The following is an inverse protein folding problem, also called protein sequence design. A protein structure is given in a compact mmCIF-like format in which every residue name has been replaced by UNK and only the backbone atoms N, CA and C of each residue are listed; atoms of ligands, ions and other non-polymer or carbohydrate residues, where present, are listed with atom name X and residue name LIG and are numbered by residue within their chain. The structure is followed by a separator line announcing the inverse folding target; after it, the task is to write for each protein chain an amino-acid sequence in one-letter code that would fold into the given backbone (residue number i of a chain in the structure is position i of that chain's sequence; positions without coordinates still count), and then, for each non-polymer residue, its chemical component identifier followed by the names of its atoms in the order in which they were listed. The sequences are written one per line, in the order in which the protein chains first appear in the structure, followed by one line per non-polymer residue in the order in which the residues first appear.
data_IF_989017690812
#
_entry.id   IF_989017690812
#
_cell.length_a   1.000
_cell.length_b   1.000
_cell.length_c   1.000
_cell.angle_alpha   90.00
_cell.angle_beta   90.00
_cell.angle_gamma   90.00
#
_symmetry.space_group_name_H-M   'P 1'
#
loop_
_entity.id
_entity.type
_entity.pdbx_description
1 polymer ?
#
# COMPACT_ATOMS: atom_id res chain seq x y z
N UNK A 1 23.52 11.65 10.58
CA UNK A 1 22.85 10.23 11.15
C UNK A 1 24.01 9.43 11.67
N UNK A 2 23.95 8.96 12.89
CA UNK A 2 25.06 7.78 13.33
C UNK A 2 24.49 6.43 12.76
N UNK A 3 25.41 6.02 12.30
CA UNK A 3 24.89 4.59 11.60
C UNK A 3 25.83 3.62 12.43
N UNK A 4 25.51 2.27 12.63
CA UNK A 4 25.80 1.32 13.02
C UNK A 4 25.85 -0.23 12.64
N UNK A 5 27.09 -1.10 12.96
CA UNK A 5 27.12 -1.88 12.45
C UNK A 5 26.60 -3.33 13.13
N UNK A 6 25.62 -4.11 13.11
CA UNK A 6 24.97 -5.32 14.19
C UNK A 6 26.48 -5.97 13.86
N UNK A 7 26.75 -6.36 15.07
CA UNK A 7 27.50 -8.12 15.23
C UNK A 7 26.48 -9.22 15.54
N UNK A 8 26.09 -8.77 16.03
CA UNK A 8 24.55 -9.91 16.28
C UNK A 8 23.13 -8.95 16.34
N UNK A 9 22.16 -9.76 15.96
CA UNK A 9 21.02 -9.21 15.64
C UNK A 9 19.92 -10.11 15.49
N UNK A 10 18.73 -9.93 15.70
CA UNK A 10 17.29 -10.49 15.40
C UNK A 10 16.50 -10.02 15.65
N UNK A 11 15.52 -10.05 14.00
CA UNK A 11 14.32 -9.08 14.04
C UNK A 11 13.09 -9.68 13.22
N UNK A 12 11.85 -9.69 13.56
CA UNK A 12 11.05 -10.68 13.21
C UNK A 12 10.36 -10.26 11.84
N UNK A 13 10.34 -10.71 11.04
CA UNK A 13 9.84 -10.32 9.52
C UNK A 13 8.74 -11.29 8.81
N UNK A 14 7.55 -11.02 8.99
CA UNK A 14 6.03 -11.69 8.58
C UNK A 14 5.91 -12.93 9.43
N UNK A 15 6.45 -12.68 10.26
CA UNK A 15 6.66 -14.23 11.58
C UNK A 15 7.82 -14.92 11.31
N UNK A 16 9.10 -14.59 10.87
CA UNK A 16 10.18 -15.66 10.17
C UNK A 16 11.06 -14.83 11.64
N UNK A 17 12.08 -14.75 12.70
CA UNK A 17 12.82 -14.20 12.61
C UNK A 17 14.18 -14.57 11.57
N UNK A 18 14.87 -13.10 11.50
CA UNK A 18 15.93 -12.61 10.33
C UNK A 18 16.74 -12.61 11.58
N UNK A 19 18.24 -13.04 11.21
CA UNK A 19 19.41 -12.75 11.53
C UNK A 19 20.16 -11.29 10.96
N UNK A 20 20.37 -10.18 11.17
CA UNK A 20 20.60 -9.20 10.83
C UNK A 20 22.41 -9.25 11.00
N UNK A 21 23.13 -9.84 11.53
CA UNK A 21 25.05 -9.91 11.81
C UNK A 21 25.20 -9.11 10.61
N UNK A 22 26.26 -8.32 10.64
CA UNK A 22 26.79 -7.57 10.05
C UNK A 22 26.19 -6.86 9.08
N UNK A 23 24.75 -6.43 8.72
CA UNK A 23 24.78 -5.67 8.36
C UNK A 23 24.36 -3.91 9.18
N UNK A 24 24.34 -2.90 8.42
CA UNK A 24 24.50 -1.43 8.93
C UNK A 24 23.22 -1.02 8.52
N UNK A 25 22.82 -0.35 9.96
CA UNK A 25 21.52 0.88 9.79
C UNK A 25 22.03 2.08 10.37
N UNK A 26 21.51 3.35 9.77
CA UNK A 26 21.45 4.18 11.01
C UNK A 26 20.43 3.92 12.10
N UNK A 27 21.39 4.77 13.06
CA UNK A 27 20.71 4.58 14.60
C UNK A 27 20.03 5.56 15.34
N UNK A 28 18.89 5.27 15.70
CA UNK A 28 17.55 6.30 16.13
C UNK A 28 17.61 6.47 17.40
N UNK A 29 17.75 5.09 18.25
CA UNK A 29 18.13 4.86 19.68
C UNK A 29 19.19 3.74 20.21
N UNK A 30 19.79 3.95 20.49
CA UNK A 30 20.69 3.31 21.32
C UNK A 30 19.99 2.20 22.08
N UNK A 31 20.99 1.06 22.76
CA UNK A 31 20.63 0.07 23.55
C UNK A 31 19.64 0.02 24.64
N UNK A 32 18.49 -0.24 24.59
CA UNK A 32 17.63 -0.26 25.95
C UNK A 32 16.98 -1.54 26.04
N UNK A 33 16.78 -2.04 27.49
CA UNK A 33 16.25 -3.19 27.90
C UNK A 33 14.48 -3.05 27.82
N UNK A 34 13.55 -3.85 27.36
CA UNK A 34 12.41 -3.86 27.24
C UNK A 34 11.73 -5.28 28.17
N UNK A 35 10.18 -5.31 27.81
CA UNK A 35 9.63 -6.63 28.34
C UNK A 35 10.20 -8.55 27.64
N UNK A 36 10.98 -7.75 26.68
CA UNK A 36 11.46 -9.13 25.94
C UNK A 36 12.54 -9.33 25.60
N UNK A 37 13.32 -8.52 26.39
CA UNK A 37 14.95 -8.29 26.16
C UNK A 37 15.39 -7.53 25.95
N UNK A 38 17.01 -7.34 25.67
CA UNK A 38 17.45 -6.12 25.24
C UNK A 38 17.45 -5.63 23.52
N UNK A 39 17.19 -4.38 23.17
CA UNK A 39 16.80 -4.23 21.99
C UNK A 39 17.64 -2.56 21.59
N UNK A 40 17.73 -2.61 20.15
CA UNK A 40 18.22 -1.44 19.59
C UNK A 40 17.39 -0.53 18.60
N UNK A 41 16.93 0.41 18.71
CA UNK A 41 16.32 1.22 17.30
C UNK A 41 16.71 1.91 16.53
N UNK A 42 16.51 1.37 15.00
CA UNK A 42 17.17 1.34 13.47
C UNK A 42 15.95 2.34 12.88
N UNK A 43 16.63 2.87 11.60
CA UNK A 43 16.02 3.14 10.60
C UNK A 43 15.69 1.88 9.63
N UNK A 44 14.59 1.59 9.82
CA UNK A 44 14.49 0.46 8.91
C UNK A 44 14.13 1.12 7.57
N UNK A 45 13.52 1.97 7.47
CA UNK A 45 13.30 2.46 6.11
C UNK A 45 14.34 2.82 4.87
N UNK A 46 15.36 2.85 5.71
CA UNK A 46 16.88 2.80 5.05
C UNK A 46 17.83 1.71 4.26
N UNK A 47 16.96 0.41 4.45
CA UNK A 47 17.09 -0.89 4.40
C UNK A 47 16.21 -1.33 3.96
N UNK A 48 16.33 -2.26 2.32
CA UNK A 48 15.37 -2.76 1.35
C UNK A 48 14.78 -3.66 2.17
N UNK A 49 13.26 -3.96 2.15
CA UNK A 49 12.90 -5.23 2.94
C UNK A 49 12.66 -5.37 4.26
N UNK A 50 12.22 -3.64 5.05
CA UNK A 50 11.66 -3.59 5.82
C UNK A 50 10.53 -2.76 6.06
N UNK A 51 9.50 -2.71 6.91
CA UNK A 51 8.51 -2.03 6.58
C UNK A 51 8.05 -1.03 7.51
N UNK A 52 8.71 -0.91 8.36
CA UNK A 52 9.03 0.52 9.48
C UNK A 52 10.27 1.44 9.17
N UNK A 53 10.15 2.48 9.85
CA UNK A 53 10.49 2.94 9.61
C UNK A 53 11.47 3.15 11.07
N UNK A 54 10.92 3.04 12.37
CA UNK A 54 11.42 2.96 13.45
C UNK A 54 11.35 0.89 14.15
N UNK A 55 11.89 0.38 13.88
CA UNK A 55 12.28 -0.69 13.85
C UNK A 55 13.37 -1.71 15.05
N UNK A 56 12.65 -2.28 16.13
CA UNK A 56 13.39 -2.80 17.25
C UNK A 56 14.37 -3.91 17.04
N UNK A 57 15.26 -4.19 16.94
CA UNK A 57 16.10 -5.13 16.44
C UNK A 57 17.04 -5.68 17.95
N UNK A 58 16.43 -7.19 18.13
CA UNK A 58 16.37 -7.61 19.46
C UNK A 58 18.30 -7.92 18.90
N UNK A 59 18.80 -7.50 20.62
CA UNK A 59 20.37 -7.59 20.66
C UNK A 59 21.02 -7.74 22.18
N UNK A 60 21.91 -8.56 22.48
CA UNK A 60 21.91 -9.34 23.73
C UNK A 60 22.88 -8.01 24.49
N UNK A 61 23.14 -7.16 24.00
CA UNK A 61 24.13 -6.38 25.02
C UNK A 61 24.43 -5.14 23.86
N UNK A 62 24.77 -4.19 24.46
CA UNK A 62 25.17 -3.00 23.82
C UNK A 62 26.87 -2.92 23.32
N UNK A 63 27.43 -4.01 23.38
CA UNK A 63 28.13 -4.46 22.71
C UNK A 63 27.75 -5.29 21.40
N UNK A 64 26.65 -5.33 21.06
CA UNK A 64 25.93 -6.28 19.70
C UNK A 64 25.89 -5.38 18.64
N UNK A 65 26.47 -4.49 18.92
CA UNK A 65 26.92 -3.36 17.80
C UNK A 65 27.92 -1.91 18.04
N UNK A 66 28.84 -1.81 16.47
CA UNK A 66 29.74 -0.71 16.33
C UNK A 66 29.10 0.48 15.92
N UNK A 67 29.70 1.21 16.18
CA UNK A 67 29.87 3.08 15.19
C UNK A 67 30.66 2.36 13.86
N UNK A 68 29.80 2.39 12.80
CA UNK A 68 29.75 1.89 11.48
C UNK A 68 30.54 3.28 10.82
N UNK A 69 30.51 4.59 11.25
CA UNK A 69 30.85 5.72 10.51
C UNK A 69 30.31 6.07 9.49
N UNK A 70 31.65 6.12 8.21
CA UNK A 70 30.52 6.58 6.87
C UNK A 70 30.63 5.23 6.11
N UNK A 71 30.71 3.91 6.38
CA UNK A 71 30.24 2.53 6.11
C UNK A 71 28.62 3.32 5.16
N UNK A 72 28.41 2.26 4.26
CA UNK A 72 27.29 2.34 3.20
C UNK A 72 26.55 1.79 4.26
N UNK A 73 25.07 1.93 4.28
CA UNK A 73 23.92 1.37 4.37
C UNK A 73 23.88 0.11 3.70
N UNK A 74 23.21 -0.77 4.84
CA UNK A 74 23.41 -2.45 3.54
C UNK A 74 22.53 -2.77 3.50
N UNK A 75 22.29 -2.70 1.95
CA UNK A 75 20.92 -3.19 1.36
C UNK A 75 20.51 -4.52 1.40
N UNK A 76 19.27 -4.68 1.89
CA UNK A 76 19.05 -6.15 2.46
C UNK A 76 18.28 -6.79 1.01
N UNK A 77 18.97 -7.96 0.20
CA UNK A 77 18.22 -8.57 -1.08
C UNK A 77 17.27 -8.91 -0.54
N UNK A 78 15.76 -9.05 -0.72
CA UNK A 78 14.74 -9.81 -0.68
C UNK A 78 15.02 -11.00 -1.70
N UNK A 79 14.30 -12.12 -0.91
CA UNK A 79 14.30 -13.52 -1.68
C UNK A 79 13.17 -13.45 -2.22
N UNK A 80 12.99 -14.23 -3.40
CA UNK A 80 11.73 -14.28 -4.79
C UNK A 80 10.53 -14.46 -3.78
N UNK A 81 10.85 -15.44 -3.09
CA UNK A 81 9.93 -16.06 -2.68
C UNK A 81 9.21 -14.66 -1.09
N UNK A 82 10.07 -14.66 -0.50
CA UNK A 82 9.61 -12.88 0.23
C UNK A 82 9.16 -11.74 -0.57
N UNK A 83 9.45 -11.52 -1.89
CA UNK A 83 9.20 -10.92 -2.86
C UNK A 83 7.70 -11.13 -3.73
N UNK A 84 7.36 -12.54 -3.78
CA UNK A 84 6.01 -13.19 -4.01
C UNK A 84 4.99 -12.69 -3.15
N UNK A 85 5.10 -13.39 -1.69
CA UNK A 85 4.24 -13.05 -0.76
C UNK A 85 4.03 -11.45 -0.30
N UNK A 86 4.65 -10.83 -0.20
CA UNK A 86 4.56 -9.28 -0.18
C UNK A 86 3.57 -8.67 -1.55
N UNK A 87 3.86 -9.23 -2.82
CA UNK A 87 3.24 -8.86 -3.92
C UNK A 87 1.11 -9.60 -4.05
N UNK A 88 1.47 -10.52 -3.07
CA UNK A 88 0.18 -11.72 -3.09
C UNK A 88 -0.42 -10.24 -2.01
N UNK A 89 -0.39 -10.24 -0.87
CA UNK A 89 -0.44 -9.09 0.02
C UNK A 89 -0.96 -8.53 -0.55
N UNK A 90 -0.63 -7.64 -1.17
CA UNK A 90 -1.00 -6.02 -1.84
C UNK A 90 -1.99 -6.48 -2.84
N UNK A 91 -2.09 -7.18 -3.49
CA UNK A 91 -3.31 -7.98 -4.48
C UNK A 91 -4.10 -8.34 -3.79
N UNK A 92 -4.09 -8.88 -2.33
CA UNK A 92 -5.38 -9.79 -1.52
C UNK A 92 -5.77 -7.78 -0.50
N UNK A 93 -5.02 -6.99 -0.74
CA UNK A 93 -5.64 -6.08 -0.32
C UNK A 93 -6.29 -5.48 -1.17
N UNK A 94 -5.88 -5.41 -2.50
CA UNK A 94 -6.96 -4.15 -3.83
C UNK A 94 -7.86 -5.19 -3.84
N UNK A 95 -8.04 -6.90 -3.88
CA UNK A 95 -9.09 -7.50 -3.56
C UNK A 95 -9.97 -6.87 -2.71
N UNK A 96 -9.62 -6.40 -1.21
CA UNK A 96 -10.79 -6.77 -0.63
C UNK A 96 -11.19 -4.87 -0.27
N UNK A 97 -10.13 -3.94 -0.58
CA UNK A 97 -10.47 -2.63 -1.21
C UNK A 97 -11.47 -2.63 -1.79
N UNK A 98 -11.35 -3.00 -2.82
CA UNK A 98 -12.91 -3.29 -4.25
C UNK A 98 -13.59 -3.90 -3.66
N UNK A 99 -13.85 -5.09 -2.62
CA UNK A 99 -15.03 -5.31 -2.40
C UNK A 99 -16.15 -4.48 -1.41
N UNK A 100 -15.11 -3.85 -0.54
CA UNK A 100 -15.37 -2.87 0.45
C UNK A 100 -16.14 -1.55 -0.53
N UNK A 101 -15.59 -1.06 -1.38
CA UNK A 101 -16.38 0.33 -2.20
C UNK A 101 -17.32 -0.45 -3.02
N UNK A 102 -17.55 -1.51 -3.71
CA UNK A 102 -18.78 -2.16 -3.97
C UNK A 102 -19.70 -2.52 -3.13
N UNK A 103 -19.37 -3.09 -1.47
CA UNK A 103 -20.42 -2.76 -0.64
C UNK A 103 -20.91 -1.27 0.09
N UNK A 104 -19.91 -0.47 -0.55
CA UNK A 104 -20.49 0.97 -0.25
C UNK A 104 -20.01 1.03 1.47
N UNK A 105 -18.99 0.08 1.94
CA UNK A 105 -18.21 0.22 3.03
C UNK A 105 -16.87 1.98 3.16
N UNK A 106 -16.46 1.38 1.85
CA UNK A 106 -15.74 2.85 1.57
C UNK A 106 -16.49 3.44 0.51
N UNK A 107 -16.42 4.86 0.08
CA UNK A 107 -17.31 5.77 -0.73
C UNK A 107 -16.06 5.50 -2.00
N UNK A 108 -14.71 5.73 -1.78
CA UNK A 108 -13.74 5.98 -2.72
C UNK A 108 -12.34 5.25 -2.39
N UNK A 109 -11.46 4.95 -3.25
CA UNK A 109 -10.13 4.42 -2.93
C UNK A 109 -9.20 4.94 -4.24
N UNK A 110 -7.69 5.28 -3.84
CA UNK A 110 -7.08 5.61 -5.22
C UNK A 110 -6.08 4.64 -5.05
N UNK A 111 -6.06 3.64 -6.26
CA UNK A 111 -4.85 2.87 -6.57
C UNK A 111 -3.49 3.30 -6.87
N UNK A 112 -2.52 3.44 -6.82
CA UNK A 112 -0.97 3.76 -7.19
C UNK A 112 0.14 2.82 -7.35
N UNK A 113 0.57 2.69 -8.16
CA UNK A 113 2.08 2.16 -8.23
C UNK A 113 2.62 2.13 -9.78
N UNK A 114 3.53 1.32 -10.21
CA UNK A 114 4.35 1.06 -11.16
C UNK A 114 2.98 0.53 -12.03
N UNK A 115 3.66 0.69 -13.78
CA UNK A 115 2.50 0.51 -14.65
C UNK A 115 2.73 -1.10 -14.79
N UNK A 116 1.87 -1.43 -15.39
CA UNK A 116 2.08 -2.98 -15.96
C UNK A 116 2.02 -4.14 -14.77
N UNK A 117 1.55 -3.43 -13.61
CA UNK A 117 1.63 -4.63 -12.18
C UNK A 117 0.42 -5.56 -12.25
N UNK A 118 -0.67 -5.05 -12.95
CA UNK A 118 -2.09 -5.40 -13.15
C UNK A 118 -2.89 -4.57 -12.01
N UNK A 119 -3.09 -3.52 -11.68
CA UNK A 119 -3.76 -2.85 -11.04
C UNK A 119 -5.11 -2.78 -11.35
N UNK A 120 -5.38 -2.49 -12.51
CA UNK A 120 -6.62 -2.54 -13.45
C UNK A 120 -7.09 -3.83 -13.45
N UNK A 121 -6.72 -4.66 -13.88
CA UNK A 121 -7.05 -6.17 -14.35
C UNK A 121 -7.26 -6.52 -12.65
N UNK A 122 -6.50 -6.33 -11.40
CA UNK A 122 -7.25 -7.02 -10.23
C UNK A 122 -8.60 -6.26 -9.90
N UNK A 123 -8.73 -5.19 -9.65
CA UNK A 123 -10.36 -4.57 -10.44
C UNK A 123 -11.73 -4.46 -10.45
N UNK A 124 -11.09 -4.88 -11.92
CA UNK A 124 -11.54 -5.21 -13.20
C UNK A 124 -12.34 -6.55 -12.75
N UNK A 125 -11.39 -7.57 -12.13
CA UNK A 125 -11.33 -8.72 -11.92
C UNK A 125 -12.62 -8.86 -10.87
N UNK A 126 -12.39 -8.36 -9.98
CA UNK A 126 -13.20 -8.27 -8.50
C UNK A 126 -14.98 -7.93 -9.13
N UNK A 127 -14.91 -6.50 -9.80
CA UNK A 127 -16.14 -6.28 -10.77
C UNK A 127 -16.56 -6.84 -11.31
N UNK A 128 -16.03 -7.43 -11.97
CA UNK A 128 -16.70 -8.16 -13.09
C UNK A 128 -17.53 -9.65 -12.95
N UNK A 129 -16.84 -10.12 -11.69
CA UNK A 129 -17.45 -11.31 -10.74
C UNK A 129 -19.32 -11.10 -10.07
N UNK A 130 -19.21 -9.67 -10.04
CA UNK A 130 -20.48 -8.85 -10.03
C UNK A 130 -21.42 -8.76 -10.86
N UNK A 131 -20.97 -8.82 -11.87
CA UNK A 131 -21.55 -8.32 -13.31
C UNK A 131 -22.37 -9.32 -14.02
N UNK A 132 -22.36 -10.10 -13.68
CA UNK A 132 -22.66 -11.60 -13.71
C UNK A 132 -24.16 -12.19 -13.75
N UNK A 133 -24.25 -11.06 -12.66
CA UNK A 133 -25.93 -11.31 -12.08
C UNK A 133 -26.52 -10.32 -13.36
N UNK A 134 -26.20 -9.16 -13.23
CA UNK A 134 -26.93 -8.27 -14.11
C UNK A 134 -27.06 -8.58 -15.23
N UNK A 135 -26.00 -8.89 -16.07
CA UNK A 135 -25.97 -9.71 -17.48
C UNK A 135 -26.73 -10.38 -17.58
N UNK A 136 -27.19 -11.09 -16.59
CA UNK A 136 -27.91 -12.68 -16.04
C UNK A 136 -29.61 -12.28 -16.79
N UNK A 137 -29.69 -10.60 -15.87
CA UNK A 137 -31.17 -10.40 -15.67
C UNK A 137 -30.98 -9.14 -16.29
N UNK A 138 -30.53 -8.48 -17.86
CA UNK A 138 -30.91 -7.84 -18.66
C UNK A 138 -31.18 -6.44 -18.08
N UNK A 139 -30.37 -6.43 -16.83
CA UNK A 139 -30.42 -5.25 -16.14
C UNK A 139 -29.13 -4.10 -16.89
N UNK A 140 -29.00 -2.89 -16.24
CA UNK A 140 -28.12 -1.97 -16.42
C UNK A 140 -26.69 -2.65 -15.93
N UNK A 141 -25.62 -2.43 -15.83
CA UNK A 141 -24.25 -2.87 -15.35
C UNK A 141 -24.37 -1.83 -14.16
N UNK A 142 -23.59 -2.44 -13.16
CA UNK A 142 -23.63 -1.96 -11.76
C UNK A 142 -21.60 -1.26 -11.59
N UNK A 143 -21.30 -1.61 -13.05
CA UNK A 143 -19.92 -0.41 -12.96
C UNK A 143 -19.59 -0.17 -13.99
N UNK A 144 -19.21 0.60 -14.65
CA UNK A 144 -18.32 0.75 -15.46
C UNK A 144 -17.26 1.65 -15.40
N UNK A 145 -16.29 0.84 -16.16
CA UNK A 145 -14.62 1.44 -16.55
C UNK A 145 -14.55 2.53 -17.31
N UNK A 146 -14.08 4.01 -16.64
CA UNK A 146 -13.48 4.86 -18.10
C UNK A 146 -12.54 5.08 -17.60
N UNK A 147 -11.63 5.48 -19.00
CA UNK A 147 -10.31 5.25 -19.81
C UNK A 147 -9.93 6.45 -20.34
N UNK A 148 -9.12 7.18 -19.94
CA UNK A 148 -8.64 8.54 -21.00
C UNK A 148 -8.85 9.70 -20.00
N UNK A 149 -9.37 10.90 -21.11
CA UNK A 149 -9.25 11.94 -20.58
C UNK A 149 -11.19 12.07 -20.56
N UNK A 150 -11.23 13.00 -19.29
CA UNK A 150 -12.53 12.86 -19.45
C UNK A 150 -13.11 15.09 -18.93
N UNK A 151 -14.00 15.34 -19.26
CA UNK A 151 -14.38 16.43 -19.08
C UNK A 151 -15.37 16.63 -17.42
N UNK A 152 -15.15 17.85 -17.18
CA UNK A 152 -16.34 18.36 -15.66
C UNK A 152 -17.49 17.68 -15.61
N UNK A 153 -17.90 17.95 -17.10
CA UNK A 153 -19.87 17.99 -17.71
C UNK A 153 -19.23 16.26 -17.74
N UNK A 154 -18.31 15.70 -18.25
CA UNK A 154 -19.20 14.56 -18.48
C UNK A 154 -18.49 13.69 -17.17
N UNK A 155 -17.61 14.06 -15.94
CA UNK A 155 -17.78 13.47 -15.14
C UNK A 155 -18.83 13.27 -13.86
N UNK A 156 -19.57 14.52 -14.21
CA UNK A 156 -20.53 15.00 -13.13
C UNK A 156 -21.77 14.21 -13.63
N UNK A 157 -22.00 13.68 -15.46
CA UNK A 157 -23.24 12.67 -15.57
C UNK A 157 -22.56 11.28 -15.23
N UNK A 158 -21.45 10.85 -15.49
CA UNK A 158 -20.74 9.82 -14.81
C UNK A 158 -21.35 9.28 -13.24
N UNK A 159 -20.93 10.42 -12.77
CA UNK A 159 -21.06 10.30 -10.69
C UNK A 159 -22.81 9.76 -10.69
N UNK A 160 -23.79 11.08 -11.80
CA UNK A 160 -24.94 10.92 -11.57
C UNK A 160 -25.48 9.72 -11.86
N UNK A 161 -25.55 9.11 -12.87
CA UNK A 161 -25.82 7.69 -13.23
C UNK A 161 -25.42 6.47 -12.16
N UNK A 162 -24.40 6.45 -12.01
CA UNK A 162 -24.11 5.47 -10.92
C UNK A 162 -23.90 5.82 -9.68
N UNK A 163 -25.06 6.88 -9.20
CA UNK A 163 -25.20 7.37 -8.07
C UNK A 163 -26.10 6.56 -7.00
N UNK A 164 -26.24 5.80 -7.48
CA UNK A 164 -27.03 4.54 -6.63
C UNK A 164 -26.54 3.63 -5.91
N UNK A 165 -26.85 3.23 -4.75
CA UNK A 165 -26.00 2.07 -4.21
C UNK A 165 -25.69 0.62 -5.11
N UNK A 166 -24.56 0.41 -4.43
CA UNK A 166 -24.18 -0.94 -5.21
C UNK A 166 -23.26 -0.76 -6.53
N UNK A 167 -23.38 0.62 -7.06
CA UNK A 167 -22.83 1.03 -7.88
C UNK A 167 -21.20 1.51 -8.06
N UNK A 168 -20.71 1.37 -9.47
CA UNK A 168 -19.20 1.81 -9.17
C UNK A 168 -18.68 2.16 -10.25
N UNK A 169 -17.98 3.74 -10.37
CA UNK A 169 -16.79 3.74 -11.33
C UNK A 169 -16.03 3.75 -11.05
N UNK A 170 -15.39 3.27 -12.32
CA UNK A 170 -13.44 3.00 -12.41
C UNK A 170 -12.92 4.01 -12.95
N UNK A 171 -12.22 5.09 -12.64
CA UNK A 171 -11.71 6.26 -13.52
C UNK A 171 -9.68 5.23 -13.75
N UNK A 172 -9.69 4.75 -14.72
CA UNK A 172 -8.50 4.54 -14.91
C UNK A 172 -7.62 5.09 -16.02
N UNK A 173 -6.26 5.37 -15.53
CA UNK A 173 -5.60 6.38 -16.53
C UNK A 173 -6.35 7.96 -16.64
N UNK A 174 -7.14 8.42 -15.95
CA UNK A 174 -7.54 9.61 -15.82
C UNK A 174 -7.43 10.97 -15.06
N UNK A 175 -6.07 11.02 -15.55
CA UNK A 175 -5.21 12.01 -14.38
C UNK A 175 -5.68 13.43 -14.85
N UNK A 176 -6.22 13.66 -16.25
CA UNK A 176 -7.15 15.17 -16.54
C UNK A 176 -8.12 15.48 -15.11
N UNK A 177 -8.76 14.42 -14.59
CA UNK A 177 -9.77 14.62 -13.55
C UNK A 177 -9.16 15.46 -12.24
N UNK A 178 -7.84 14.75 -12.43
CA UNK A 178 -7.02 15.07 -10.93
C UNK A 178 -6.63 16.61 -11.30
N UNK A 179 -6.29 16.68 -12.36
CA UNK A 179 -6.09 18.23 -12.68
C UNK A 179 -6.94 19.38 -12.89
N UNK A 180 -8.14 19.23 -13.71
CA UNK A 180 -8.56 20.31 -13.83
C UNK A 180 -9.22 20.23 -12.38
N UNK A 181 -9.71 21.64 -11.74
CA UNK A 181 -10.40 22.32 -10.28
C UNK A 181 -11.46 22.17 -10.35
N UNK A 182 -12.41 22.41 -11.58
CA UNK A 182 -13.85 22.02 -11.24
C UNK A 182 -13.95 20.32 -11.32
N UNK A 183 -12.96 19.41 -11.99
CA UNK A 183 -13.33 18.18 -11.71
C UNK A 183 -13.37 17.89 -10.12
N UNK A 184 -12.00 18.27 -9.38
CA UNK A 184 -11.70 18.21 -8.33
C UNK A 184 -12.83 18.65 -7.41
N UNK A 185 -13.34 19.63 -7.59
CA UNK A 185 -14.69 20.30 -6.74
C UNK A 185 -15.93 19.62 -6.70
N UNK A 186 -16.58 18.96 -7.69
CA UNK A 186 -17.10 18.22 -8.29
C UNK A 186 -16.94 16.66 -7.56
N UNK A 187 -15.86 16.57 -7.53
CA UNK A 187 -15.56 14.88 -6.99
C UNK A 187 -15.40 15.49 -5.46
N UNK A 188 -14.92 16.32 -5.10
CA UNK A 188 -15.07 16.76 -3.25
C UNK A 188 -16.84 16.01 -2.79
N UNK A 189 -17.32 17.44 -3.43
CA UNK A 189 -18.84 17.06 -3.24
C UNK A 189 -19.27 16.07 -3.08
N UNK A 190 -19.34 14.62 -4.25
CA UNK A 190 -19.58 13.63 -4.35
C UNK A 190 -19.27 12.68 -3.34
N UNK A 191 -17.51 13.15 -3.20
CA UNK A 191 -17.59 12.13 -1.83
C UNK A 191 -17.28 12.35 -0.08
N UNK A 192 -17.70 13.99 0.01
CA UNK A 192 -18.45 14.37 1.44
C UNK A 192 -19.48 13.69 1.93
N UNK A 193 -19.26 13.25 2.91
CA UNK A 193 -19.82 12.36 3.96
C UNK A 193 -20.84 13.24 4.59
N UNK A 194 -20.81 14.49 4.72
CA UNK A 194 -21.49 15.32 5.28
C UNK A 194 -22.91 15.67 4.36
N UNK A 195 -24.15 14.56 4.74
CA UNK A 195 -25.35 15.24 3.98
C UNK A 195 -26.32 15.48 5.56
#
# INVERSE_FOLDING_TARGET
MEKIRLSEGTYKIRGKDQDLAGMVFPLVEGFKIGAAGGYVTVDGNAVAGFPDRNIKIRVTGPESYEDAGNATVTEREESDEETIDRLRERFDMLEDMTKACKKGDVRAMIVSGPPGVGKSFGVEKVLGKHDIISTLSETAPRYEVVKGAMSAIGLYCKLYKYADKDNVIVFDDCDSVFSDELCLNILKAALDSKK
#
